data_IF_740528442467
#
_entry.id   IF_740528442467
#
_cell.length_a   1.000
_cell.length_b   1.000
_cell.length_c   1.000
_cell.angle_alpha   90.00
_cell.angle_beta   90.00
_cell.angle_gamma   90.00
#
_symmetry.space_group_name_H-M   'P 1'
#
loop_
_entity.id
_entity.type
_entity.pdbx_description
1 polymer ?
#
# COMPACT_ATOMS: atom_id res chain seq x y z
N UNK A 1 -81.65 -1.86 -31.69
CA UNK A 1 -80.42 -3.13 -30.68
C UNK A 1 -79.60 -2.83 -30.29
N UNK A 2 -79.06 -4.01 -29.17
CA UNK A 2 -78.54 -3.36 -27.77
C UNK A 2 -76.43 -4.50 -28.33
N UNK A 3 -76.04 -3.16 -28.12
CA UNK A 3 -74.84 -3.95 -27.52
C UNK A 3 -74.39 -3.00 -25.80
N UNK A 4 -74.27 -3.65 -25.35
CA UNK A 4 -73.81 -3.09 -23.81
C UNK A 4 -72.58 -3.74 -23.69
N UNK A 5 -71.39 -3.01 -23.50
CA UNK A 5 -69.90 -2.96 -23.26
C UNK A 5 -69.78 -2.30 -21.54
N UNK A 6 -69.53 -3.54 -20.61
CA UNK A 6 -69.33 -2.77 -19.30
C UNK A 6 -67.62 -2.76 -19.14
N UNK A 7 -67.48 -1.78 -18.28
CA UNK A 7 -65.98 -1.74 -17.79
C UNK A 7 -65.49 -2.26 -16.58
N UNK A 8 -64.62 -2.78 -17.35
CA UNK A 8 -63.92 -3.67 -15.89
C UNK A 8 -62.34 -2.48 -15.54
N UNK A 9 -62.36 -2.34 -13.98
CA UNK A 9 -60.82 -1.47 -13.77
C UNK A 9 -59.87 -2.17 -13.85
N UNK A 10 -58.28 -1.82 -14.20
CA UNK A 10 -57.10 -2.64 -14.32
C UNK A 10 -56.73 -1.78 -12.84
N UNK A 11 -56.62 -2.70 -11.77
CA UNK A 11 -55.77 -2.05 -10.63
C UNK A 11 -54.32 -2.18 -11.16
N UNK A 12 -53.70 -0.90 -11.32
CA UNK A 12 -51.99 -0.93 -11.34
C UNK A 12 -51.55 -1.43 -10.08
N UNK A 13 -50.35 -2.34 -9.79
CA UNK A 13 -49.64 -2.51 -9.06
C UNK A 13 -48.04 -2.16 -9.30
N UNK A 14 -48.06 -0.92 -8.77
CA UNK A 14 -46.84 -0.10 -8.96
C UNK A 14 -45.94 -1.30 -8.09
N UNK A 15 -44.48 -1.38 -8.55
CA UNK A 15 -43.61 -2.52 -8.21
C UNK A 15 -42.63 -0.99 -7.28
N UNK A 16 -41.83 -1.07 -6.55
CA UNK A 16 -41.23 0.30 -5.58
C UNK A 16 -39.94 -0.78 -5.73
N UNK A 17 -38.95 -0.93 -6.98
CA UNK A 17 -37.26 -1.27 -6.52
C UNK A 17 -36.74 -0.12 -5.64
N UNK A 18 -36.59 -0.82 -4.43
CA UNK A 18 -35.90 0.34 -3.90
C UNK A 18 -34.10 0.40 -4.03
N UNK A 19 -33.49 0.64 -5.08
CA UNK A 19 -32.31 0.52 -5.34
C UNK A 19 -31.55 1.03 -4.17
N UNK A 20 -30.93 -0.12 -3.67
CA UNK A 20 -29.70 0.18 -2.41
C UNK A 20 -28.90 0.93 -3.32
N UNK A 21 -28.78 2.27 -3.20
CA UNK A 21 -27.32 3.12 -3.33
C UNK A 21 -26.28 2.53 -2.64
N UNK A 22 -25.44 1.62 -2.51
CA UNK A 22 -24.31 1.51 -2.08
C UNK A 22 -23.34 2.16 -2.09
N UNK A 23 -23.02 3.44 -1.03
CA UNK A 23 -22.32 4.51 -1.18
C UNK A 23 -20.53 4.17 -1.70
N UNK A 24 -20.32 4.67 -2.75
CA UNK A 24 -18.89 4.44 -3.27
C UNK A 24 -17.97 4.84 -2.01
N UNK A 25 -17.08 3.45 -1.56
CA UNK A 25 -15.91 3.13 -0.32
C UNK A 25 -14.99 4.25 -1.47
N UNK A 26 -14.92 5.55 -1.38
CA UNK A 26 -13.52 6.39 -1.67
C UNK A 26 -12.32 6.05 -1.64
N UNK A 27 -11.92 4.61 -2.17
CA UNK A 27 -10.64 4.62 -2.01
C UNK A 27 -9.38 5.32 -2.83
N UNK A 28 -9.20 6.70 -2.02
CA UNK A 28 -8.49 7.98 -2.24
C UNK A 28 -7.31 7.10 -2.91
N UNK A 29 -6.53 7.44 -3.18
CA UNK A 29 -5.08 7.17 -4.12
C UNK A 29 -4.78 5.59 -4.58
N UNK A 30 -4.94 5.93 -6.44
CA UNK A 30 -4.50 4.57 -7.05
C UNK A 30 -3.22 5.28 -7.93
N UNK A 31 -2.13 5.20 -7.10
CA UNK A 31 -0.32 5.54 -7.91
C UNK A 31 -0.69 4.69 -8.77
N UNK A 32 -0.14 4.76 -9.46
CA UNK A 32 -0.35 3.11 -10.43
C UNK A 32 1.41 3.14 -10.44
N UNK A 33 1.72 2.41 -9.70
CA UNK A 33 2.95 1.85 -9.01
C UNK A 33 2.82 0.43 -9.84
N UNK A 34 4.00 -0.13 -10.90
CA UNK A 34 3.85 -0.75 -11.52
C UNK A 34 5.23 -1.94 -10.56
N UNK A 35 4.16 -3.27 -10.09
CA UNK A 35 4.99 -4.11 -9.06
C UNK A 35 5.63 -5.19 -10.08
N UNK A 36 5.74 -6.03 -9.46
CA UNK A 36 6.39 -7.46 -9.48
C UNK A 36 6.50 -7.88 -11.03
N UNK A 37 7.67 -7.67 -11.79
CA UNK A 37 7.21 -8.36 -13.63
C UNK A 37 7.84 -9.80 -13.22
N UNK A 38 7.97 -10.55 -14.41
CA UNK A 38 9.04 -11.57 -14.66
C UNK A 38 9.58 -11.32 -16.24
N UNK A 39 10.48 -12.11 -16.61
CA UNK A 39 10.81 -11.97 -17.93
C UNK A 39 11.13 -10.69 -19.52
N UNK A 40 9.71 -10.87 -20.31
CA UNK A 40 9.84 -9.76 -21.24
C UNK A 40 9.75 -8.25 -20.55
N UNK A 41 8.82 -8.25 -19.56
CA UNK A 41 8.24 -7.05 -19.24
C UNK A 41 9.50 -6.44 -18.51
N UNK A 42 10.36 -7.00 -17.54
CA UNK A 42 11.37 -6.37 -16.99
C UNK A 42 12.61 -5.62 -17.90
N UNK A 43 12.60 -6.69 -18.74
CA UNK A 43 14.11 -6.23 -20.09
C UNK A 43 13.49 -5.30 -20.61
N UNK A 44 12.09 -5.26 -20.89
CA UNK A 44 11.50 -4.03 -21.89
C UNK A 44 11.46 -2.61 -20.83
N UNK A 45 10.86 -2.26 -19.78
CA UNK A 45 10.34 -1.40 -19.48
C UNK A 45 11.91 -1.29 -18.01
N UNK A 46 12.07 0.27 -17.26
CA UNK A 46 12.57 0.58 -16.45
C UNK A 46 11.57 0.99 -15.21
N UNK A 47 10.52 0.45 -15.38
CA UNK A 47 9.10 0.71 -14.83
C UNK A 47 8.53 -0.32 -13.96
N UNK A 48 9.18 -1.47 -14.34
CA UNK A 48 9.19 -2.62 -13.13
C UNK A 48 10.07 -3.28 -12.57
N UNK A 49 9.71 -3.72 -11.35
CA UNK A 49 11.03 -4.70 -10.46
C UNK A 49 10.88 -5.73 -10.69
N UNK A 50 12.07 -6.16 -10.22
CA UNK A 50 12.18 -7.80 -10.25
C UNK A 50 12.07 -8.03 -8.64
N UNK A 51 12.00 -6.90 -7.89
CA UNK A 51 12.13 -7.04 -6.37
C UNK A 51 10.74 -8.13 -6.19
N UNK A 52 10.82 -9.36 -5.16
CA UNK A 52 9.62 -9.99 -5.01
C UNK A 52 9.61 -9.84 -3.49
N UNK A 53 8.31 -9.81 -3.51
CA UNK A 53 7.51 -9.06 -2.38
C UNK A 53 6.55 -10.06 -1.83
N UNK A 54 6.94 -10.69 -0.81
CA UNK A 54 6.21 -12.16 0.04
C UNK A 54 5.81 -11.69 1.41
N UNK A 55 4.24 -11.94 1.54
CA UNK A 55 3.97 -11.74 3.07
C UNK A 55 4.52 -13.32 3.69
N UNK A 56 4.97 -12.94 4.82
CA UNK A 56 5.76 -14.05 5.49
C UNK A 56 4.82 -14.46 6.76
N UNK A 57 3.69 -13.28 7.09
CA UNK A 57 3.03 -13.71 8.13
C UNK A 57 2.00 -13.26 8.25
N UNK A 58 1.02 -13.23 8.97
CA UNK A 58 -0.02 -12.19 9.59
C UNK A 58 -1.50 -12.67 8.41
N UNK A 59 -2.20 -11.80 8.86
CA UNK A 59 -3.60 -12.56 8.16
C UNK A 59 -3.83 -12.15 6.92
N UNK A 60 -4.29 -13.24 6.06
CA UNK A 60 -4.34 -13.42 4.34
C UNK A 60 -5.92 -13.43 3.72
N UNK A 61 -6.96 -13.50 4.61
CA UNK A 61 -8.00 -13.45 4.40
C UNK A 61 -9.00 -12.09 5.18
N UNK A 62 -10.03 -11.96 4.27
CA UNK A 62 -11.15 -10.63 4.23
C UNK A 62 -10.17 -9.33 3.60
N UNK A 63 -10.91 -8.49 4.02
CA UNK A 63 -10.43 -6.88 3.19
C UNK A 63 -9.46 -6.94 3.54
N UNK A 64 -8.76 -5.99 3.21
CA UNK A 64 -6.98 -5.43 3.35
C UNK A 64 -7.02 -4.13 2.69
N UNK A 65 -5.72 -3.38 2.76
CA UNK A 65 -5.44 -2.10 2.08
C UNK A 65 -3.78 -2.02 2.64
N UNK A 66 -3.37 -0.70 1.96
CA UNK A 66 -2.32 -0.08 1.92
C UNK A 66 -2.23 0.54 3.59
N UNK A 67 -0.97 0.69 3.70
CA UNK A 67 -1.01 1.80 4.97
C UNK A 67 -0.44 2.87 4.11
N UNK A 68 -0.96 4.65 5.64
CA UNK A 68 -0.32 5.52 5.08
C UNK A 68 0.40 5.57 6.24
N UNK A 69 1.53 6.08 5.92
CA UNK A 69 2.90 6.57 6.32
C UNK A 69 2.30 7.82 7.22
N UNK A 70 2.16 7.79 8.60
CA UNK A 70 2.27 9.04 10.04
C UNK A 70 2.94 10.12 9.28
N UNK A 71 4.12 9.81 9.00
CA UNK A 71 5.02 11.46 8.22
C UNK A 71 4.38 11.73 7.05
N UNK A 72 3.47 12.68 6.50
CA UNK A 72 3.59 13.30 5.39
C UNK A 72 4.70 13.47 4.51
N UNK A 73 5.48 13.24 4.31
CA UNK A 73 6.88 13.95 4.20
C UNK A 73 7.51 12.36 3.45
N UNK A 74 7.02 11.14 3.94
CA UNK A 74 7.64 10.40 3.64
C UNK A 74 6.92 9.78 2.69
N UNK A 75 7.95 9.51 1.12
CA UNK A 75 7.85 8.90 -0.06
C UNK A 75 8.85 7.40 0.39
N UNK A 76 7.91 6.79 -0.95
CA UNK A 76 8.56 5.36 -1.22
C UNK A 76 10.12 5.78 -1.55
N UNK A 77 11.03 4.77 -2.18
CA UNK A 77 12.07 4.63 -2.84
C UNK A 77 11.76 5.17 -4.47
N UNK A 78 12.39 6.40 -4.82
CA UNK A 78 11.57 6.81 -5.86
C UNK A 78 12.61 5.90 -6.96
N UNK A 79 14.01 5.57 -7.06
CA UNK A 79 14.11 4.62 -8.08
C UNK A 79 15.50 4.13 -7.16
N UNK A 80 16.10 2.74 -7.74
CA UNK A 80 17.20 2.07 -7.34
C UNK A 80 18.00 1.21 -8.68
N UNK A 81 18.22 0.80 -8.52
CA UNK A 81 19.31 0.19 -9.92
C UNK A 81 19.04 -1.43 -9.08
N UNK A 82 18.93 -2.71 -10.86
CA UNK A 82 18.69 -4.09 -10.58
C UNK A 82 19.43 -4.57 -11.20
N UNK A 83 19.94 -5.81 -11.13
CA UNK A 83 20.36 -6.73 -12.31
C UNK A 83 19.45 -7.31 -13.36
N UNK A 84 19.63 -6.88 -14.69
CA UNK A 84 18.43 -7.34 -15.62
C UNK A 84 19.06 -7.88 -16.60
N UNK A 85 19.88 -8.63 -16.97
CA UNK A 85 20.25 -9.49 -17.72
C UNK A 85 21.65 -10.20 -17.05
N UNK A 86 22.17 -11.65 -17.90
CA UNK A 86 23.07 -12.00 -17.71
C UNK A 86 23.56 -11.58 -19.40
N UNK A 87 24.63 -12.16 -20.06
CA UNK A 87 25.22 -11.90 -20.82
C UNK A 87 24.59 -12.49 -21.80
N UNK A 88 24.45 -13.74 -21.33
CA UNK A 88 23.20 -14.52 -22.88
C UNK A 88 22.20 -14.06 -23.41
N UNK A 89 21.10 -13.62 -22.19
CA UNK A 89 20.01 -13.00 -22.03
C UNK A 89 20.17 -11.43 -22.82
N UNK A 90 20.92 -10.63 -22.80
CA UNK A 90 21.37 -9.27 -23.42
C UNK A 90 22.15 -9.41 -24.77
N UNK A 91 22.39 -10.66 -25.23
CA UNK A 91 22.26 -10.78 -26.42
C UNK A 91 21.51 -11.14 -27.17
N UNK A 92 20.37 -11.92 -26.67
CA UNK A 92 19.31 -12.77 -27.28
C UNK A 92 18.62 -11.85 -27.44
N UNK A 93 18.46 -10.95 -25.99
CA UNK A 93 17.04 -9.47 -26.13
C UNK A 93 17.92 -8.22 -27.36
N UNK A 94 19.24 -7.92 -27.30
CA UNK A 94 19.74 -7.32 -28.11
C UNK A 94 19.71 -7.54 -29.67
N UNK A 95 19.65 -9.06 -30.09
CA UNK A 95 20.24 -9.44 -31.47
C UNK A 95 18.65 -9.83 -32.38
N UNK A 96 17.17 -9.83 -31.26
CA UNK A 96 16.40 -10.21 -31.47
C UNK A 96 14.81 -9.72 -30.94
N UNK A 97 15.09 -9.14 -30.05
CA UNK A 97 14.00 -7.93 -29.55
C UNK A 97 14.03 -6.36 -29.56
N UNK A 98 15.06 -6.28 -29.28
CA UNK A 98 16.26 -4.85 -29.42
C UNK A 98 15.00 -3.88 -29.02
N UNK A 99 13.90 -3.59 -28.27
CA UNK A 99 12.99 -2.80 -28.11
C UNK A 99 12.89 -2.84 -26.49
N UNK A 100 13.26 -1.64 -25.94
CA UNK A 100 13.47 -1.50 -24.42
C UNK A 100 13.97 -0.46 -23.78
N UNK A 101 14.07 0.05 -22.55
CA UNK A 101 15.09 0.71 -21.55
C UNK A 101 16.39 0.14 -21.10
N UNK A 102 17.22 1.13 -21.66
CA UNK A 102 18.84 0.74 -21.53
C UNK A 102 19.09 1.93 -20.22
N UNK A 103 17.92 2.61 -19.78
CA UNK A 103 18.22 3.21 -18.55
C UNK A 103 16.54 4.32 -18.73
N UNK A 104 16.17 4.34 -17.13
CA UNK A 104 14.81 5.05 -16.49
C UNK A 104 13.87 5.87 -17.56
N UNK A 105 14.67 6.69 -18.14
CA UNK A 105 14.13 7.74 -19.50
C UNK A 105 14.87 7.64 -20.74
N UNK A 106 16.00 6.79 -21.05
CA UNK A 106 16.37 6.24 -22.58
C UNK A 106 15.89 5.15 -22.94
N UNK A 107 15.32 4.90 -23.96
CA UNK A 107 14.40 3.55 -24.76
C UNK A 107 15.83 3.83 -25.55
N UNK A 108 15.97 2.25 -26.13
CA UNK A 108 16.42 1.98 -27.29
C UNK A 108 15.88 0.90 -28.09
N UNK A 109 15.08 1.00 -29.15
CA UNK A 109 14.67 0.29 -30.39
C UNK A 109 15.20 -0.35 -31.57
N UNK A 110 14.74 -1.30 -31.77
CA UNK A 110 15.59 -2.33 -32.83
C UNK A 110 17.31 -2.45 -32.16
N UNK A 111 18.05 -3.29 -32.80
CA UNK A 111 19.55 -4.07 -32.31
C UNK A 111 20.68 -3.29 -32.56
N UNK A 112 20.44 -2.60 -33.60
CA UNK A 112 21.61 -1.82 -33.52
C UNK A 112 22.57 -0.71 -32.56
N UNK A 113 21.13 -0.15 -31.64
CA UNK A 113 22.31 0.77 -30.62
C UNK A 113 22.70 -0.19 -29.56
N UNK A 114 21.70 -1.43 -29.40
CA UNK A 114 22.35 -2.65 -28.42
C UNK A 114 23.53 -3.02 -29.02
N UNK A 115 23.65 -3.44 -30.39
CA UNK A 115 24.93 -4.43 -30.89
C UNK A 115 25.93 -3.34 -30.71
N UNK A 116 26.14 -2.42 -31.67
CA UNK A 116 27.09 -1.29 -31.26
C UNK A 116 27.52 -1.05 -29.74
N UNK A 117 26.92 -0.73 -28.93
CA UNK A 117 26.98 -0.41 -27.39
C UNK A 117 27.85 -1.66 -26.83
N UNK A 118 27.21 -2.87 -27.02
CA UNK A 118 27.30 -3.86 -25.63
C UNK A 118 28.06 -5.24 -26.91
N UNK A 119 27.93 -5.15 -27.93
CA UNK A 119 28.87 -6.54 -28.88
C UNK A 119 30.55 -5.51 -29.45
N UNK A 120 30.11 -4.13 -30.14
CA UNK A 120 30.93 -3.87 -30.70
C UNK A 120 32.07 -2.74 -30.04
N UNK A 121 31.75 -2.46 -28.44
CA UNK A 121 32.67 -1.91 -27.86
C UNK A 121 32.25 -0.36 -28.35
N UNK A 122 31.57 0.15 -29.09
CA UNK A 122 30.97 1.84 -29.38
C UNK A 122 30.64 2.34 -28.25
N UNK A 123 30.95 3.04 -27.62
CA UNK A 123 30.46 4.31 -26.59
C UNK A 123 28.87 4.80 -27.04
N UNK A 124 28.35 4.73 -25.94
CA UNK A 124 26.98 5.86 -26.21
C UNK A 124 26.55 6.59 -25.47
N UNK A 125 26.06 7.59 -25.62
CA UNK A 125 25.44 8.72 -24.53
C UNK A 125 24.58 8.24 -23.90
N UNK A 126 25.01 8.87 -22.40
CA UNK A 126 23.78 9.32 -21.52
C UNK A 126 23.48 10.70 -21.45
N UNK A 127 22.26 11.26 -21.95
CA UNK A 127 21.53 11.81 -22.07
C UNK A 127 20.72 13.29 -20.75
N UNK A 128 20.50 11.77 -19.78
CA UNK A 128 20.03 12.61 -18.92
C UNK A 128 21.11 12.36 -17.67
N UNK A 129 20.37 13.23 -16.51
CA UNK A 129 21.59 13.72 -15.34
C UNK A 129 22.23 14.89 -16.05
N UNK A 130 23.41 14.73 -15.40
CA UNK A 130 25.08 15.18 -16.21
C UNK A 130 25.36 14.37 -17.37
N UNK A 131 25.54 14.99 -18.44
CA UNK A 131 25.41 14.24 -19.89
C UNK A 131 26.95 13.92 -20.01
N UNK A 132 27.30 12.17 -20.30
CA UNK A 132 28.22 11.93 -20.10
C UNK A 132 27.87 10.50 -21.38
N UNK A 133 29.24 10.04 -21.41
CA UNK A 133 29.74 8.77 -22.48
C UNK A 133 30.57 7.41 -21.86
N UNK A 134 28.90 6.26 -21.90
CA UNK A 134 29.49 5.56 -21.06
C UNK A 134 30.08 4.59 -21.94
N UNK A 135 31.01 4.06 -21.53
CA UNK A 135 32.08 3.17 -22.53
C UNK A 135 31.24 1.89 -23.08
N UNK A 136 31.87 1.39 -24.01
CA UNK A 136 30.98 0.37 -25.12
C UNK A 136 31.61 -1.41 -24.14
N UNK A 137 30.86 -1.85 -24.64
CA UNK A 137 31.01 -3.68 -23.79
C UNK A 137 31.90 -4.20 -25.52
N UNK A 138 32.15 -5.38 -25.37
CA UNK A 138 32.78 -6.16 -26.37
C UNK A 138 31.68 -7.18 -25.63
N UNK A 139 31.17 -8.65 -26.73
CA UNK A 139 31.11 -9.28 -27.21
C UNK A 139 30.17 -9.77 -26.07
N UNK A 140 28.95 -8.89 -25.39
CA UNK A 140 28.23 -8.84 -24.44
C UNK A 140 28.93 -9.38 -22.61
N UNK A 141 29.94 -9.32 -22.84
CA UNK A 141 31.10 -10.02 -21.61
C UNK A 141 30.77 -11.26 -21.59
N UNK A 142 30.29 -12.12 -22.78
CA UNK A 142 29.95 -13.70 -22.49
C UNK A 142 31.12 -14.42 -21.72
N UNK A 143 30.60 -15.00 -21.09
CA UNK A 143 31.75 -15.62 -20.23
C UNK A 143 31.69 -15.32 -19.03
N UNK A 144 31.81 -14.37 -18.75
CA UNK A 144 31.86 -13.70 -17.99
C UNK A 144 31.13 -13.97 -16.82
N UNK A 145 30.83 -13.57 -15.44
CA UNK A 145 29.60 -13.76 -14.38
C UNK A 145 29.47 -12.80 -13.44
N UNK A 146 28.35 -12.06 -14.12
CA UNK A 146 27.80 -11.33 -13.23
C UNK A 146 26.26 -10.88 -14.39
N UNK A 147 26.04 -9.03 -14.14
CA UNK A 147 24.80 -8.97 -14.86
C UNK A 147 25.32 -7.55 -14.95
N UNK A 148 24.20 -7.64 -16.19
CA UNK A 148 24.27 -5.79 -16.73
C UNK A 148 22.63 -5.55 -15.86
N UNK A 149 22.93 -3.92 -14.99
CA UNK A 149 21.85 -3.52 -14.11
C UNK A 149 21.98 -2.14 -14.97
N UNK A 150 20.50 -1.37 -14.31
CA UNK A 150 19.80 -0.84 -14.95
C UNK A 150 18.74 -0.05 -13.96
N UNK A 151 18.85 1.28 -13.59
CA UNK A 151 17.73 2.18 -12.89
C UNK A 151 16.22 1.36 -13.82
N UNK A 152 15.62 1.21 -12.13
CA UNK A 152 14.14 1.15 -12.04
C UNK A 152 13.42 2.32 -11.44
N UNK A 153 12.37 2.34 -11.63
CA UNK A 153 10.87 3.49 -10.90
C UNK A 153 10.11 2.93 -11.63
N UNK A 154 9.68 2.61 -10.15
CA UNK A 154 7.84 1.91 -10.21
C UNK A 154 6.87 2.80 -10.56
N UNK A 155 7.58 4.19 -10.79
CA UNK A 155 6.72 5.37 -10.79
C UNK A 155 7.87 6.63 -11.50
N UNK A 156 7.63 6.52 -12.70
CA UNK A 156 8.57 7.54 -13.23
C UNK A 156 7.60 8.65 -13.05
N UNK A 157 6.46 9.06 -12.78
CA UNK A 157 6.21 10.32 -13.28
C UNK A 157 5.75 10.80 -11.50
N UNK A 158 6.46 10.02 -10.97
CA UNK A 158 6.61 10.06 -8.79
C UNK A 158 8.29 10.70 -8.75
N UNK A 159 9.38 10.47 -10.35
CA UNK A 159 10.75 10.95 -10.34
C UNK A 159 10.90 11.86 -10.47
N UNK A 160 10.46 13.60 -9.86
CA UNK A 160 10.86 14.71 -10.40
C UNK A 160 12.35 14.65 -10.79
N UNK A 161 13.13 14.51 -10.18
CA UNK A 161 14.93 14.68 -10.10
C UNK A 161 14.92 13.45 -11.04
N UNK A 162 15.48 14.26 -12.73
CA UNK A 162 15.77 13.31 -13.18
C UNK A 162 17.47 12.55 -13.62
N UNK A 163 18.56 13.26 -12.63
CA UNK A 163 19.52 13.17 -12.50
C UNK A 163 19.76 11.60 -11.56
N UNK A 164 18.72 10.95 -10.68
CA UNK A 164 18.51 9.87 -9.81
C UNK A 164 18.20 8.55 -10.97
N UNK A 165 18.92 7.43 -10.68
CA UNK A 165 19.28 6.35 -11.42
C UNK A 165 19.16 5.95 -12.91
N UNK A 166 19.68 7.06 -13.15
CA UNK A 166 19.62 7.50 -15.09
C UNK A 166 20.91 7.10 -15.38
N UNK A 167 22.17 6.17 -14.62
CA UNK A 167 23.03 5.78 -15.19
C UNK A 167 22.86 5.28 -16.58
N UNK A 168 23.19 4.99 -17.74
CA UNK A 168 23.01 4.08 -18.93
C UNK A 168 23.73 2.35 -18.27
N UNK A 169 23.01 1.33 -18.72
CA UNK A 169 23.31 0.30 -18.40
C UNK A 169 24.34 0.00 -17.97
N UNK A 170 24.58 -0.99 -17.53
CA UNK A 170 26.23 -0.91 -16.93
C UNK A 170 26.71 -2.51 -16.59
N UNK A 171 27.73 -3.15 -16.41
CA UNK A 171 28.34 -4.20 -15.98
C UNK A 171 28.49 -4.26 -14.23
N UNK A 172 28.22 -5.34 -14.09
CA UNK A 172 28.56 -5.53 -12.31
C UNK A 172 29.09 -7.03 -12.10
N UNK A 173 29.77 -7.30 -11.27
CA UNK A 173 30.24 -8.94 -11.14
C UNK A 173 29.08 -9.56 -10.39
N UNK A 174 28.88 -11.12 -10.57
CA UNK A 174 28.24 -11.99 -9.67
C UNK A 174 28.76 -11.58 -8.55
N UNK A 175 27.40 -11.36 -7.27
CA UNK A 175 27.27 -11.47 -6.13
C UNK A 175 28.22 -10.26 -5.49
N UNK A 176 27.95 -9.05 -6.21
CA UNK A 176 28.32 -7.84 -6.13
C UNK A 176 27.36 -6.83 -6.40
N UNK A 177 27.06 -6.09 -5.17
CA UNK A 177 25.77 -4.51 -5.57
C UNK A 177 27.43 -3.36 -5.85
N UNK A 178 26.87 -3.33 -6.90
CA UNK A 178 27.61 -2.31 -7.58
C UNK A 178 27.65 -0.83 -6.41
N UNK A 179 29.00 -0.50 -6.59
CA UNK A 179 28.93 0.91 -5.59
C UNK A 179 29.05 2.10 -6.74
N UNK A 180 27.34 2.77 -6.75
CA UNK A 180 26.66 3.85 -7.15
C UNK A 180 26.04 4.06 -6.38
N UNK A 181 25.73 5.67 -6.67
CA UNK A 181 24.47 6.70 -6.27
C UNK A 181 23.39 5.79 -6.61
N UNK A 182 22.18 5.61 -5.38
CA UNK A 182 21.41 5.08 -4.97
C UNK A 182 21.15 3.30 -5.80
N UNK A 183 22.59 2.98 -5.37
CA UNK A 183 22.83 1.40 -5.45
C UNK A 183 21.75 0.86 -4.78
N UNK A 184 21.00 -0.63 -4.90
CA UNK A 184 20.14 -0.99 -3.40
C UNK A 184 20.47 -1.49 -2.71
N UNK A 185 20.04 -1.25 -1.69
CA UNK A 185 20.34 -1.33 0.13
C UNK A 185 19.34 -2.03 0.87
N UNK A 186 19.56 -2.90 1.79
CA UNK A 186 18.35 -3.29 2.45
C UNK A 186 17.31 -2.51 2.73
N UNK A 187 17.39 -1.05 3.53
CA UNK A 187 16.91 -0.15 3.33
C UNK A 187 16.15 0.32 2.29
N UNK A 188 16.13 0.03 1.58
CA UNK A 188 15.38 0.62 -0.33
C UNK A 188 14.85 -0.90 -0.21
N UNK A 189 15.07 -1.88 -0.05
CA UNK A 189 13.94 -3.20 -0.11
C UNK A 189 13.14 -2.94 1.02
N UNK A 190 13.39 -2.75 2.17
CA UNK A 190 12.63 -2.44 3.55
C UNK A 190 11.11 -1.47 3.17
N UNK A 191 11.67 -0.11 2.52
CA UNK A 191 11.10 0.89 2.43
C UNK A 191 9.99 0.84 1.02
N UNK A 192 10.61 -0.46 0.00
CA UNK A 192 9.34 -0.77 -1.13
C UNK A 192 8.68 -1.88 -0.16
N UNK A 193 9.11 -2.82 0.92
CA UNK A 193 8.28 -3.40 1.59
C UNK A 193 6.74 -3.06 2.45
N UNK A 194 7.66 -1.98 2.55
CA UNK A 194 6.47 -1.18 3.51
C UNK A 194 5.28 -0.43 2.53
N UNK A 195 5.73 0.18 1.22
CA UNK A 195 5.13 0.57 0.44
C UNK A 195 3.54 -0.53 -0.25
N UNK A 196 4.13 -1.51 -0.04
CA UNK A 196 3.44 -2.61 -0.82
C UNK A 196 2.76 -3.48 0.98
N UNK A 197 3.02 -3.05 1.74
CA UNK A 197 2.30 -3.80 3.24
C UNK A 197 0.57 -3.77 2.91
N UNK A 198 -0.05 -4.62 3.25
CA UNK A 198 -1.23 -4.67 3.13
C UNK A 198 -1.48 -4.89 4.41
N UNK A 199 -2.56 -4.58 5.41
CA UNK A 199 -3.10 -4.48 6.73
C UNK A 199 -4.43 -5.12 6.51
N UNK A 200 -4.74 -5.78 7.68
CA UNK A 200 -6.40 -6.26 7.53
C UNK A 200 -6.96 -5.00 7.55
N UNK A 201 -8.55 -4.83 6.76
CA UNK A 201 -9.26 -3.59 7.07
C UNK A 201 -9.78 -3.53 8.28
N UNK A 202 -9.54 -2.38 8.99
CA UNK A 202 -10.41 -1.99 10.58
C UNK A 202 -11.71 -2.11 10.36
N UNK A 203 -12.49 -3.20 10.86
CA UNK A 203 -13.30 -3.58 11.48
C UNK A 203 -13.75 -3.49 12.93
N UNK A 204 -13.82 -2.14 13.48
CA UNK A 204 -14.60 -1.73 15.14
C UNK A 204 -15.66 -3.01 15.34
N UNK A 205 -15.75 -3.31 16.24
CA UNK A 205 -17.03 -3.97 17.13
C UNK A 205 -16.94 -2.81 18.43
N UNK A 206 -18.29 -2.85 17.88
CA UNK A 206 -19.55 -1.39 18.96
C UNK A 206 -20.63 -1.91 19.87
N UNK A 207 -20.76 -1.01 21.13
CA UNK A 207 -21.94 -1.62 21.66
C UNK A 207 -22.37 -0.62 22.28
N UNK A 208 -23.44 0.27 21.87
CA UNK A 208 -24.35 -0.54 20.97
C UNK A 208 -23.70 0.04 19.42
N UNK A 209 -24.27 -0.84 18.70
CA UNK A 209 -23.43 -1.08 17.07
C UNK A 209 -23.40 0.12 16.28
N UNK A 210 -24.37 0.63 15.75
CA UNK A 210 -24.42 1.79 15.02
C UNK A 210 -25.62 2.88 15.27
N UNK A 211 -26.24 3.07 16.47
CA UNK A 211 -27.60 3.58 17.11
C UNK A 211 -26.93 3.90 18.84
N UNK A 212 -26.18 5.42 18.95
CA UNK A 212 -26.13 5.26 20.03
C UNK A 212 -27.11 5.80 20.54
N UNK A 213 -26.83 6.41 21.76
CA UNK A 213 -27.65 7.84 22.39
C UNK A 213 -27.16 8.66 23.34
N UNK A 214 -27.55 9.73 23.37
CA UNK A 214 -26.96 10.98 23.84
C UNK A 214 -26.65 10.71 25.56
N UNK A 215 -25.27 11.19 25.86
CA UNK A 215 -24.98 10.66 27.35
C UNK A 215 -24.52 9.43 27.47
N UNK A 216 -25.12 8.14 26.48
CA UNK A 216 -24.60 6.59 26.98
C UNK A 216 -23.36 6.56 25.81
N UNK A 217 -22.38 5.91 26.52
CA UNK A 217 -21.15 5.32 26.36
C UNK A 217 -21.55 4.25 25.36
N UNK A 218 -20.98 4.67 24.24
CA UNK A 218 -20.63 3.48 23.10
C UNK A 218 -19.13 2.64 23.29
N UNK A 219 -19.12 1.74 23.42
CA UNK A 219 -18.00 0.75 23.43
C UNK A 219 -17.29 0.42 22.53
N UNK A 220 -16.37 0.12 22.36
CA UNK A 220 -15.76 -0.15 21.29
C UNK A 220 -14.39 -1.07 21.62
N UNK A 221 -14.69 -1.93 20.37
CA UNK A 221 -13.18 -2.99 21.14
C UNK A 221 -12.87 -3.66 19.60
N UNK A 222 -11.66 -4.48 19.38
CA UNK A 222 -11.03 -5.15 18.30
C UNK A 222 -11.46 -7.01 18.60
N UNK A 223 -11.60 -7.84 17.30
CA UNK A 223 -11.04 -8.54 17.63
C UNK A 223 -9.56 -8.99 17.53
N UNK A 224 -9.14 -9.85 19.08
CA UNK A 224 -7.90 -9.72 18.89
C UNK A 224 -7.05 -10.83 18.05
N UNK A 225 -8.14 -12.03 17.25
CA UNK A 225 -6.96 -12.49 16.53
C UNK A 225 -6.89 -12.17 14.99
N UNK A 226 -7.82 -11.02 14.68
CA UNK A 226 -7.73 -9.99 13.52
C UNK A 226 -6.51 -9.21 13.27
N UNK A 227 -6.10 -8.81 14.09
CA UNK A 227 -4.41 -7.67 14.37
C UNK A 227 -3.75 -8.16 14.98
N UNK A 228 -3.00 -8.69 13.95
CA UNK A 228 -1.59 -9.57 14.19
C UNK A 228 -0.44 -8.79 13.71
N UNK A 229 0.43 -8.70 14.34
CA UNK A 229 1.66 -8.94 13.37
C UNK A 229 1.59 -9.11 11.86
N UNK A 230 1.93 -8.12 10.84
CA UNK A 230 2.20 -8.60 9.93
C UNK A 230 3.43 -8.32 9.33
N UNK A 231 4.14 -9.57 8.58
CA UNK A 231 5.78 -9.65 8.26
C UNK A 231 5.65 -9.54 7.13
N UNK A 232 6.32 -8.78 6.07
CA UNK A 232 6.67 -8.93 4.82
C UNK A 232 7.82 -9.19 4.57
N UNK A 233 8.37 -9.74 3.33
CA UNK A 233 10.16 -10.03 2.88
C UNK A 233 10.15 -9.62 1.52
N UNK A 234 10.94 -8.05 1.21
CA UNK A 234 11.14 -7.71 -0.04
C UNK A 234 12.53 -8.94 -0.21
N UNK A 235 12.78 -9.08 -1.47
CA UNK A 235 13.83 -10.08 -2.10
C UNK A 235 14.19 -9.27 -3.29
N UNK A 236 15.69 -9.09 -3.69
CA UNK A 236 16.04 -8.56 -4.61
C UNK A 236 17.02 -9.82 -5.41
N UNK A 237 15.88 -10.67 -6.41
CA UNK A 237 17.10 -11.78 -6.97
C UNK A 237 18.72 -11.52 -7.61
N UNK A 238 19.09 -12.62 -7.36
CA UNK A 238 20.82 -12.50 -7.79
C UNK A 238 21.61 -11.81 -7.24
N UNK A 239 21.20 -11.30 -6.04
CA UNK A 239 21.78 -9.95 -5.04
C UNK A 239 22.25 -10.55 -4.13
N UNK A 240 21.33 -11.42 -3.41
CA UNK A 240 21.24 -11.57 -2.07
C UNK A 240 21.08 -10.47 -1.03
N UNK A 241 20.36 -9.69 -1.75
CA UNK A 241 19.46 -8.47 -1.04
C UNK A 241 18.32 -8.72 -0.59
N UNK A 242 18.00 -8.92 0.73
CA UNK A 242 16.71 -9.36 1.31
C UNK A 242 16.46 -7.94 2.50
N UNK A 243 15.14 -7.86 2.61
CA UNK A 243 14.61 -7.10 4.04
C UNK A 243 13.22 -7.68 4.24
N UNK A 244 12.85 -7.88 5.59
CA UNK A 244 11.80 -8.05 6.45
C UNK A 244 10.86 -7.10 7.18
N UNK A 245 10.44 -6.32 6.65
CA UNK A 245 9.44 -5.47 7.32
C UNK A 245 8.44 -6.10 8.11
N UNK A 246 8.27 -5.44 9.07
CA UNK A 246 7.25 -5.72 10.23
C UNK A 246 6.66 -4.54 10.73
N UNK A 247 4.97 -4.94 10.04
CA UNK A 247 3.84 -4.06 11.17
C UNK A 247 3.26 -4.18 12.31
N UNK A 248 3.48 -3.89 13.07
CA UNK A 248 2.91 -4.32 14.17
C UNK A 248 2.26 -3.20 14.70
N UNK A 249 0.41 -4.09 15.14
CA UNK A 249 -0.47 -2.97 15.83
C UNK A 249 -0.56 -2.34 16.90
N UNK A 250 -0.21 -0.93 17.57
CA UNK A 250 0.12 -0.30 18.43
C UNK A 250 -1.01 0.38 19.36
N UNK A 251 -1.85 1.26 18.27
CA UNK A 251 -3.19 1.72 18.94
C UNK A 251 -4.35 1.53 18.25
N UNK A 252 -5.43 1.93 18.51
CA UNK A 252 -6.75 2.34 18.09
C UNK A 252 -7.04 3.75 18.73
N UNK A 253 -7.05 4.53 17.25
CA UNK A 253 -7.59 5.91 17.36
C UNK A 253 -9.30 6.01 17.40
N UNK A 254 -9.96 6.24 18.08
CA UNK A 254 -11.28 6.46 17.82
C UNK A 254 -11.63 8.72 17.59
N UNK A 255 -11.60 8.96 16.23
CA UNK A 255 -12.28 10.15 16.22
C UNK A 255 -13.82 10.11 15.78
N UNK A 256 -15.11 10.76 16.68
CA UNK A 256 -16.22 10.68 16.62
C UNK A 256 -16.76 11.55 15.79
N UNK A 257 -16.18 11.92 14.71
CA UNK A 257 -16.72 12.64 13.42
C UNK A 257 -17.33 13.82 14.14
N UNK A 258 -17.04 14.38 15.36
CA UNK A 258 -17.76 16.12 15.65
C UNK A 258 -17.25 16.47 16.98
N UNK A 259 -17.41 17.83 17.07
CA UNK A 259 -16.81 17.57 18.47
C UNK A 259 -18.13 18.06 20.18
N UNK A 260 -19.23 17.46 19.68
CA UNK A 260 -20.13 17.48 20.38
C UNK A 260 -20.30 15.67 20.99
N UNK A 261 -18.64 15.40 21.19
CA UNK A 261 -18.43 13.92 21.61
C UNK A 261 -17.05 14.08 22.36
N UNK A 262 -17.23 12.93 23.81
CA UNK A 262 -16.20 12.65 24.18
C UNK A 262 -15.72 11.14 23.55
N UNK A 263 -14.31 11.00 23.93
CA UNK A 263 -13.63 9.96 23.81
C UNK A 263 -12.84 8.82 25.32
N UNK A 264 -12.99 7.84 25.41
CA UNK A 264 -12.63 6.91 26.41
C UNK A 264 -11.18 6.21 25.81
N UNK A 265 -10.07 6.15 26.29
CA UNK A 265 -9.46 7.21 26.91
C UNK A 265 -9.85 8.63 26.32
N UNK A 266 -9.69 9.74 27.26
CA UNK A 266 -9.86 11.56 26.57
C UNK A 266 -8.78 11.45 25.45
N UNK A 267 -7.71 10.64 25.28
CA UNK A 267 -6.80 11.13 23.99
C UNK A 267 -7.90 10.21 22.72
N UNK A 268 -8.66 9.47 22.85
CA UNK A 268 -9.09 8.81 21.66
C UNK A 268 -8.39 7.52 21.25
N UNK A 269 -7.09 7.61 21.63
CA UNK A 269 -6.20 6.06 21.50
C UNK A 269 -6.17 5.30 22.57
N UNK A 270 -6.85 4.53 22.07
CA UNK A 270 -7.15 2.43 22.53
C UNK A 270 -5.62 2.02 22.80
N UNK A 271 -4.97 2.01 23.22
CA UNK A 271 -3.51 1.06 23.04
C UNK A 271 -3.78 -0.35 23.28
N UNK A 272 -2.94 -1.12 22.48
CA UNK A 272 -3.32 -2.40 22.45
C UNK A 272 -3.10 -3.27 24.32
N UNK A 273 -3.79 -4.06 24.85
CA UNK A 273 -3.58 -4.46 26.25
C UNK A 273 -1.97 -5.80 25.67
N UNK A 274 -1.83 -5.97 26.71
CA UNK A 274 -0.89 -6.75 26.91
C UNK A 274 -0.74 -8.24 26.46
N UNK A 275 -2.43 -8.49 25.97
CA UNK A 275 -3.04 -10.29 25.73
C UNK A 275 -2.95 -9.68 24.30
N UNK A 276 -2.64 -8.62 23.94
CA UNK A 276 -2.91 -8.56 21.98
C UNK A 276 -4.24 -7.89 21.93
N UNK A 277 -5.15 -7.66 22.68
CA UNK A 277 -6.54 -7.22 22.79
C UNK A 277 -6.73 -5.53 22.30
N UNK A 278 -7.58 -4.90 21.74
CA UNK A 278 -8.32 -3.33 21.84
C UNK A 278 -8.93 -3.21 22.87
N UNK A 279 -9.17 -2.16 23.68
CA UNK A 279 -10.77 -2.18 24.51
C UNK A 279 -11.19 -3.49 25.22
N UNK A 280 -12.37 -3.63 25.14
CA UNK A 280 -12.83 -4.61 25.95
C UNK A 280 -14.11 -5.10 25.36
N UNK A 281 -15.23 -6.08 25.42
CA UNK A 281 -15.87 -6.71 24.81
C UNK A 281 -17.25 -5.90 25.67
N UNK A 282 -18.27 -5.59 25.21
CA UNK A 282 -19.26 -5.02 26.38
C UNK A 282 -20.32 -6.61 26.71
N UNK A 283 -19.89 -6.55 27.85
CA UNK A 283 -20.80 -7.40 28.94
C UNK A 283 -21.97 -7.04 29.43
N UNK A 284 -22.87 -7.42 29.63
CA UNK A 284 -24.94 -6.91 30.07
C UNK A 284 -24.28 -6.58 31.75
N UNK A 285 -24.95 -5.80 31.97
CA UNK A 285 -25.12 -5.14 33.05
C UNK A 285 -23.33 -3.76 33.50
N UNK A 286 -22.89 -3.55 32.16
CA UNK A 286 -21.70 -2.66 32.31
C UNK A 286 -22.02 -1.56 31.85
N UNK A 287 -23.39 -1.15 31.83
CA UNK A 287 -23.96 0.44 31.55
C UNK A 287 -23.75 1.57 31.78
N UNK A 288 -23.35 1.45 33.41
CA UNK A 288 -22.34 2.24 34.24
C UNK A 288 -21.43 2.64 34.43
N UNK A 289 -20.58 1.88 33.69
CA UNK A 289 -18.75 1.63 33.61
C UNK A 289 -18.53 2.32 32.79
N UNK A 290 -17.62 2.93 33.00
CA UNK A 290 -16.88 3.96 31.67
C UNK A 290 -15.91 2.31 30.70
N UNK A 291 -16.33 2.90 29.71
CA UNK A 291 -15.47 1.43 28.58
C UNK A 291 -14.16 2.48 28.83
N UNK A 292 -13.34 1.39 28.80
CA UNK A 292 -11.59 1.13 28.65
C UNK A 292 -11.50 2.00 27.13
N UNK A 293 -12.33 1.86 26.27
CA UNK A 293 -12.18 2.23 24.37
C UNK A 293 -13.56 2.50 24.57
N UNK A 294 -14.06 3.46 23.53
CA UNK A 294 -15.27 4.16 23.63
C UNK A 294 -15.58 5.24 23.38
N UNK A 295 -16.70 5.58 22.73
CA UNK A 295 -16.85 7.33 22.80
C UNK A 295 -18.71 7.51 23.23
N UNK A 296 -18.99 8.61 23.77
CA UNK A 296 -20.08 9.16 24.16
C UNK A 296 -20.74 10.45 23.70
N UNK A 297 -21.61 10.26 22.49
CA UNK A 297 -21.89 11.32 22.32
C UNK A 297 -22.58 12.52 23.04
N UNK A 298 -22.52 13.80 22.98
CA UNK A 298 -23.31 15.41 23.50
C UNK A 298 -24.63 15.30 23.02
N UNK A 299 -25.31 15.42 22.01
CA UNK A 299 -25.45 15.62 20.90
C UNK A 299 -26.33 14.58 19.89
N UNK A 300 -27.45 14.72 19.51
CA UNK A 300 -28.28 13.87 18.67
C UNK A 300 -27.45 14.66 17.24
N UNK A 301 -27.74 13.28 16.01
CA UNK A 301 -27.11 13.07 14.76
C UNK A 301 -28.02 14.23 13.99
N UNK A 302 -29.72 14.31 14.50
CA UNK A 302 -30.70 15.07 13.38
C UNK A 302 -31.07 14.75 12.01
N UNK A 303 -30.81 13.18 11.69
CA UNK A 303 -31.06 12.91 10.60
C UNK A 303 -29.80 12.53 9.59
N UNK A 304 -28.68 13.02 10.08
CA UNK A 304 -27.50 12.85 9.46
C UNK A 304 -26.22 12.21 10.42
N UNK A 305 -26.22 11.15 9.89
CA UNK A 305 -25.20 10.36 10.87
C UNK A 305 -24.10 10.94 11.20
N UNK A 306 -23.11 10.69 12.14
CA UNK A 306 -21.73 11.52 12.42
C UNK A 306 -20.89 10.35 12.17
N UNK A 307 -20.12 10.70 11.92
CA UNK A 307 -18.91 9.47 10.21
C UNK A 307 -17.39 9.21 11.63
N UNK A 308 -17.90 8.03 12.47
CA UNK A 308 -16.94 7.92 13.71
C UNK A 308 -15.78 7.10 12.45
N UNK A 309 -14.54 7.69 13.08
CA UNK A 309 -13.41 7.28 11.98
C UNK A 309 -12.82 6.21 12.92
N UNK A 310 -12.14 4.70 12.66
CA UNK A 310 -11.57 4.28 13.39
C UNK A 310 -10.21 3.87 12.62
N UNK A 311 -8.80 4.21 13.51
CA UNK A 311 -7.80 4.50 12.33
C UNK A 311 -6.71 3.53 13.90
N UNK A 312 -5.97 1.96 13.15
CA UNK A 312 -5.11 1.60 13.78
C UNK A 312 -4.07 2.26 13.36
N UNK A 313 -3.09 2.62 14.12
CA UNK A 313 -1.06 2.62 14.23
C UNK A 313 -0.83 1.44 13.98
N UNK A 314 -0.34 1.62 13.07
CA UNK A 314 0.88 0.17 13.14
C UNK A 314 2.37 0.91 13.56
N UNK A 315 3.00 0.44 14.11
CA UNK A 315 4.36 0.46 14.16
C UNK A 315 5.81 -0.43 13.10
N UNK A 316 6.11 0.29 12.64
CA UNK A 316 7.04 -0.23 11.50
C UNK A 316 8.27 -0.34 11.99
N UNK A 317 9.10 -1.67 11.98
CA UNK A 317 10.46 -1.91 11.89
C UNK A 317 10.75 -2.91 10.68
N UNK A 318 11.91 -3.34 10.48
CA UNK A 318 12.62 -3.85 9.23
C UNK A 318 13.89 -4.24 10.14
N UNK A 319 14.42 -5.54 9.07
CA UNK A 319 15.28 -6.05 9.46
C UNK A 319 16.18 -6.30 7.95
N UNK A 320 17.35 -7.28 7.94
CA UNK A 320 17.69 -7.64 6.30
C UNK A 320 19.35 -7.82 6.45
N UNK A 321 19.47 -7.92 4.68
CA UNK A 321 21.00 -8.67 4.62
C UNK A 321 22.11 -7.86 5.33
N UNK A 322 22.85 -8.29 5.97
CA UNK A 322 24.06 -7.91 6.63
C UNK A 322 24.24 -7.68 7.97
N UNK A 323 22.76 -7.84 8.93
CA UNK A 323 22.50 -7.27 10.04
C UNK A 323 21.78 -5.71 10.00
N UNK A 324 21.45 -5.82 8.80
CA UNK A 324 21.06 -4.24 8.71
C UNK A 324 19.75 -4.23 9.58
N UNK A 325 19.39 -3.19 9.91
CA UNK A 325 17.88 -3.08 11.02
C UNK A 325 17.61 -1.59 11.13
N UNK A 326 16.76 -1.20 11.27
CA UNK A 326 15.69 -0.02 11.28
C UNK A 326 14.23 -0.08 11.63
N UNK A 327 13.82 1.44 11.77
CA UNK A 327 12.36 1.48 12.09
C UNK A 327 12.39 2.55 10.51
N UNK A 328 10.85 2.40 10.33
CA UNK A 328 9.99 3.33 9.37
C UNK A 328 9.12 4.09 10.35
N UNK A 329 8.19 5.09 9.37
CA UNK A 329 7.34 5.81 10.03
C UNK A 329 6.40 4.84 10.67
N UNK A 330 5.44 5.17 11.43
CA UNK A 330 4.37 4.35 11.32
C UNK A 330 3.30 4.87 10.01
N UNK A 331 2.72 3.54 10.34
CA UNK A 331 1.83 3.36 9.16
C UNK A 331 -0.01 3.30 9.48
N UNK A 332 -0.81 3.90 9.11
CA UNK A 332 -2.61 3.97 9.43
C UNK A 332 -3.29 3.30 8.33
N UNK A 333 -4.27 2.57 9.23
CA UNK A 333 -5.18 2.60 8.52
C UNK A 333 -6.51 3.04 9.17
N UNK A 334 -7.51 3.59 8.32
CA UNK A 334 -8.57 4.13 8.32
C UNK A 334 -9.86 3.36 8.18
N UNK A 335 -10.96 2.96 8.76
CA UNK A 335 -12.37 2.82 8.36
C UNK A 335 -13.58 4.09 8.79
N UNK A 336 -14.36 3.66 8.41
CA UNK A 336 -15.57 5.05 8.71
C UNK A 336 -16.66 4.25 9.08
N UNK A 337 -17.48 4.59 10.12
CA UNK A 337 -18.38 4.08 10.01
C UNK A 337 -19.67 5.17 10.24
N UNK A 338 -20.81 4.88 10.25
CA UNK A 338 -21.79 5.94 10.61
C UNK A 338 -22.33 5.60 12.00
N UNK A 339 -22.27 6.67 12.91
CA UNK A 339 -23.21 6.84 14.35
C UNK A 339 -24.47 7.38 14.04
N UNK A 340 -25.60 6.91 14.02
CA UNK A 340 -26.77 7.36 14.14
C UNK A 340 -27.09 7.50 15.82
N UNK A 341 -27.11 8.85 16.50
CA UNK A 341 -27.23 9.48 17.85
C UNK A 341 -28.83 9.97 17.90
N UNK A 342 -29.41 8.73 18.79
CA UNK A 342 -30.99 9.47 19.55
C UNK A 342 -30.90 10.32 20.44
N UNK A 343 -31.71 11.28 20.81
CA UNK A 343 -32.15 11.47 21.93
C UNK A 343 -33.40 10.99 22.88
N UNK A 344 -33.34 10.63 23.87
CA UNK A 344 -34.49 9.59 24.27
C UNK A 344 -34.93 11.03 25.40
N UNK A 345 -36.28 11.74 25.31
CA UNK A 345 -36.73 12.94 26.04
C UNK A 345 -38.08 11.86 26.52
N UNK A 346 -38.02 12.00 27.75
CA UNK A 346 -38.85 11.15 29.13
C UNK A 346 -39.78 12.55 29.09
N UNK A 347 -41.03 12.03 28.61
CA UNK A 347 -42.67 13.43 29.15
C UNK A 347 -43.15 12.81 30.44
N UNK A 348 -42.44 13.31 31.83
CA UNK A 348 -43.42 12.82 32.78
C UNK A 348 -44.76 13.81 33.08
N UNK A 349 -46.08 12.53 32.52
CA UNK A 349 -47.11 13.45 33.22
C UNK A 349 -47.50 13.43 34.35
#
# INVERSE_FOLDING_TARGET
MRARHKALPVLASSVATALCCTAPAHAFGGSDTRGEAEGKELTASAQHTSIKVTQVSGPTGGQRGSLNATDVNWEPPPCWYEPVFTPEQLKDFAENDGGGDVSIRQGWYGSKLWTDHFKDGKDAPNYFGTPSTAKGYKDYNLGEKGYFWRGVAPSLSALDDTSLCNRLMFWQDAGQIPDVPNAPTPRTLAEYAYDKVEVPATKIEAKPAAKSTVNLPTWVWLDKGTFKDVKVRAELPNTGLWAETTAKPVALHLDPGTEDAETFPASGDCEINADGSIGTPYAKGKSDETPPCGIRYLRASDGQPYQLKASITWDISWQGTGGAAGDLPDGTFETTQDMDVQEIQSINR
#
